data_IF_868886273956
#
_entry.id   IF_868886273956
#
_cell.length_a   1.000
_cell.length_b   1.000
_cell.length_c   1.000
_cell.angle_alpha   90.00
_cell.angle_beta   90.00
_cell.angle_gamma   90.00
#
_symmetry.space_group_name_H-M   'P 1'
#
loop_
_entity.id
_entity.type
_entity.pdbx_description
1 polymer ?
#
# COMPACT_ATOMS: atom_id res chain seq x y z
N UNK A 1 22.84 27.56 2.64
CA UNK A 1 21.46 27.26 3.72
C UNK A 1 20.78 27.87 2.43
N UNK A 2 20.57 27.14 1.13
CA UNK A 2 19.30 27.09 0.65
C UNK A 2 18.53 26.86 0.74
N UNK A 3 17.23 27.41 0.64
CA UNK A 3 15.78 27.49 0.69
C UNK A 3 15.14 26.39 -0.27
N UNK A 4 14.94 25.28 -0.04
CA UNK A 4 14.14 24.49 -0.93
C UNK A 4 12.75 25.02 -1.34
N UNK A 5 12.23 25.35 -2.42
CA UNK A 5 10.84 25.74 -2.58
C UNK A 5 10.13 24.96 -2.36
N UNK A 6 9.37 25.47 -1.63
CA UNK A 6 8.10 24.91 -1.70
C UNK A 6 7.18 24.96 -2.61
N UNK A 7 7.22 24.17 -3.04
CA UNK A 7 6.63 23.62 -5.00
C UNK A 7 5.10 23.46 -4.20
N UNK A 8 4.11 24.12 -4.32
CA UNK A 8 2.97 24.16 -4.30
C UNK A 8 2.50 22.62 -5.31
N UNK A 9 1.79 21.25 -4.16
CA UNK A 9 1.66 20.52 -4.21
C UNK A 9 0.52 20.12 -5.43
N UNK A 10 0.61 19.72 -6.95
CA UNK A 10 -0.08 20.26 -7.78
C UNK A 10 -1.52 19.48 -7.57
N UNK A 11 -2.18 20.38 -7.78
CA UNK A 11 -3.73 20.24 -6.93
C UNK A 11 -4.63 19.88 -8.48
N UNK A 12 -4.29 18.55 -8.93
CA UNK A 12 -5.11 18.36 -9.70
C UNK A 12 -4.97 16.76 -9.91
N UNK A 13 -5.87 15.97 -10.04
CA UNK A 13 -5.72 14.27 -10.80
C UNK A 13 -5.00 14.64 -12.28
N UNK A 14 -3.96 14.10 -12.74
CA UNK A 14 -3.42 13.47 -13.82
C UNK A 14 -4.60 12.55 -14.16
N UNK A 15 -5.07 12.77 -15.33
CA UNK A 15 -5.61 11.71 -16.25
C UNK A 15 -5.21 10.46 -16.49
N UNK A 16 -3.69 10.17 -16.17
CA UNK A 16 -3.61 8.70 -16.26
C UNK A 16 -3.16 8.18 -15.01
N UNK A 17 -3.59 8.09 -13.76
CA UNK A 17 -3.11 7.85 -12.45
C UNK A 17 -3.74 6.60 -12.27
N UNK A 18 -2.86 5.18 -12.11
CA UNK A 18 -3.47 4.37 -11.54
C UNK A 18 -4.46 3.89 -10.39
N UNK A 19 -5.84 3.46 -10.61
CA UNK A 19 -6.16 4.10 -9.48
C UNK A 19 -6.38 1.81 -9.34
N UNK A 20 -6.21 2.18 -7.76
CA UNK A 20 -6.05 0.34 -7.44
C UNK A 20 -7.12 0.39 -6.30
N UNK A 21 -8.25 -0.76 -5.71
CA UNK A 21 -9.37 -0.98 -5.00
C UNK A 21 -8.77 -1.82 -3.64
N UNK A 22 -8.27 -1.39 -2.72
CA UNK A 22 -8.06 -2.55 -1.27
C UNK A 22 -9.41 -2.53 -0.19
N UNK A 23 -9.59 -3.67 -0.21
CA UNK A 23 -10.69 -3.97 1.15
C UNK A 23 -11.58 -2.93 0.76
N UNK A 24 -12.03 -2.15 -0.05
CA UNK A 24 -12.79 -0.64 -0.04
C UNK A 24 -12.30 0.06 0.07
N UNK A 25 -11.09 0.46 0.24
CA UNK A 25 -10.79 1.76 -0.16
C UNK A 25 -10.11 2.03 -0.92
N UNK A 26 -9.96 2.68 -1.90
CA UNK A 26 -9.55 3.25 -3.65
C UNK A 26 -8.34 4.25 -2.95
N UNK A 27 -7.22 3.87 -3.90
CA UNK A 27 -6.01 4.97 -3.80
C UNK A 27 -6.05 5.41 -5.38
N UNK A 28 -5.83 6.54 -6.08
CA UNK A 28 -4.58 7.12 -6.84
C UNK A 28 -3.68 7.43 -6.64
N UNK A 29 -2.45 6.56 -7.66
CA UNK A 29 -1.20 6.38 -7.69
C UNK A 29 -0.61 6.94 -8.84
N UNK A 30 -0.01 7.81 -8.74
CA UNK A 30 0.80 9.51 -9.88
C UNK A 30 2.06 9.02 -9.34
N UNK A 31 2.77 8.06 -10.50
CA UNK A 31 4.33 7.61 -10.63
C UNK A 31 4.88 8.47 -11.91
N UNK A 32 5.90 9.86 -11.36
CA UNK A 32 6.59 9.85 -12.60
C UNK A 32 7.44 9.51 -13.41
N UNK A 33 7.30 8.18 -13.10
CA UNK A 33 8.43 7.32 -14.52
C UNK A 33 7.19 6.66 -14.69
N UNK A 34 7.13 6.69 -16.04
CA UNK A 34 6.17 6.01 -16.67
C UNK A 34 6.24 4.54 -17.20
N UNK A 35 7.75 4.03 -17.12
CA UNK A 35 8.21 2.30 -16.76
C UNK A 35 7.63 1.78 -15.49
N UNK A 36 6.80 2.74 -14.57
CA UNK A 36 6.73 1.67 -13.39
C UNK A 36 5.43 1.46 -13.45
N UNK A 37 4.19 2.02 -14.62
CA UNK A 37 2.68 1.72 -14.54
C UNK A 37 2.86 0.29 -15.16
N UNK A 38 3.61 -0.44 -16.00
CA UNK A 38 3.33 -1.89 -15.85
C UNK A 38 3.71 -2.82 -14.96
N UNK A 39 4.83 -2.51 -14.27
CA UNK A 39 4.51 -3.46 -13.23
C UNK A 39 3.80 -2.73 -11.99
N UNK A 40 3.24 -2.18 -12.01
CA UNK A 40 2.47 -1.71 -10.90
C UNK A 40 1.12 -2.69 -11.18
N UNK A 41 0.69 -2.26 -12.49
CA UNK A 41 -0.64 -2.85 -13.23
C UNK A 41 -0.57 -4.45 -13.07
N UNK A 42 0.76 -5.14 -13.30
CA UNK A 42 1.30 -6.50 -12.63
C UNK A 42 1.13 -6.77 -11.02
N UNK A 43 1.43 -5.63 -10.15
CA UNK A 43 1.16 -6.45 -9.07
C UNK A 43 -0.40 -6.16 -8.46
N UNK A 44 -0.70 -4.63 -8.96
CA UNK A 44 -2.11 -4.97 -8.26
C UNK A 44 -2.95 -5.27 -9.37
N UNK A 45 -3.14 -6.45 -9.73
CA UNK A 45 -3.63 -6.55 -11.28
C UNK A 45 -5.19 -7.22 -10.98
N UNK A 46 -5.14 -7.66 -9.81
CA UNK A 46 -6.87 -7.63 -9.04
C UNK A 46 -7.17 -7.20 -8.59
N UNK A 47 -6.72 -5.91 -8.53
CA UNK A 47 -7.14 -4.67 -7.56
C UNK A 47 -7.47 -3.59 -8.24
N UNK A 48 -7.55 -3.73 -9.48
CA UNK A 48 -7.44 -2.64 -10.57
C UNK A 48 -9.22 -2.02 -10.65
N UNK A 49 -8.85 -0.67 -10.72
CA UNK A 49 -10.68 -0.04 -9.89
C UNK A 49 -10.19 1.47 -11.38
N UNK A 50 -10.54 1.23 -12.76
CA UNK A 50 -10.35 2.50 -13.58
C UNK A 50 -11.40 3.50 -13.35
N UNK A 51 -12.51 2.44 -13.45
CA UNK A 51 -13.88 3.48 -13.38
C UNK A 51 -14.26 3.99 -12.00
N UNK A 52 -13.30 4.03 -10.99
CA UNK A 52 -13.33 4.69 -9.44
C UNK A 52 -13.35 6.13 -9.68
N UNK A 53 -14.63 6.75 -9.48
CA UNK A 53 -14.32 8.17 -10.36
C UNK A 53 -13.97 9.30 -9.09
N UNK A 54 -13.92 8.97 -7.41
CA UNK A 54 -13.14 9.78 -6.72
C UNK A 54 -12.66 8.63 -5.62
N UNK A 55 -10.73 8.99 -5.63
CA UNK A 55 -10.04 8.13 -4.76
C UNK A 55 -10.53 8.72 -3.00
N UNK A 56 -10.56 7.73 -2.23
CA UNK A 56 -10.19 7.99 -0.68
C UNK A 56 -8.98 8.47 -0.50
N UNK A 57 -7.64 8.22 -1.35
CA UNK A 57 -6.48 8.52 -1.20
C UNK A 57 -5.43 8.92 -2.20
N UNK A 58 -4.24 9.68 -2.06
CA UNK A 58 -3.39 10.01 -3.37
C UNK A 58 -2.30 9.38 -2.68
N UNK A 59 -1.62 8.68 -4.09
CA UNK A 59 -0.24 8.27 -3.74
C UNK A 59 0.67 9.26 -4.40
N UNK A 60 1.85 10.30 -4.44
CA UNK A 60 2.24 10.71 -5.59
C UNK A 60 3.70 10.48 -5.07
N UNK A 61 4.27 9.83 -6.12
CA UNK A 61 6.01 9.28 -6.24
C UNK A 61 6.84 9.82 -7.43
N UNK A 62 8.03 10.65 -6.80
CA UNK A 62 8.58 11.07 -7.75
C UNK A 62 10.07 10.32 -8.11
N UNK A 63 10.69 10.47 -8.85
CA UNK A 63 11.87 10.42 -9.27
C UNK A 63 13.05 10.93 -7.81
N UNK A 64 13.86 10.31 -7.50
CA UNK A 64 14.77 10.92 -6.76
C UNK A 64 15.51 11.70 -7.56
N UNK A 65 16.57 12.80 -6.55
CA UNK A 65 17.31 13.70 -7.58
C UNK A 65 18.62 13.17 -7.81
N UNK A 66 18.93 11.97 -7.24
CA UNK A 66 20.01 11.66 -8.02
C UNK A 66 19.80 9.76 -7.88
N UNK A 67 20.20 9.34 -8.56
CA UNK A 67 20.16 7.81 -8.40
C UNK A 67 20.42 7.01 -7.43
N UNK A 68 20.12 6.40 -6.79
CA UNK A 68 20.08 5.69 -5.52
C UNK A 68 20.32 4.26 -5.22
N UNK A 69 20.73 3.25 -5.48
CA UNK A 69 21.73 1.86 -5.53
C UNK A 69 20.15 1.51 -5.21
N UNK A 70 20.00 0.34 -5.47
CA UNK A 70 18.69 -0.73 -4.70
C UNK A 70 19.52 -1.50 -4.00
N UNK A 71 18.82 -1.42 -2.55
CA UNK A 71 19.32 -1.95 -1.14
C UNK A 71 19.53 -3.33 -1.44
N UNK A 72 20.78 -3.68 -0.69
CA UNK A 72 20.99 -5.42 -0.94
C UNK A 72 19.57 -6.29 0.40
N UNK A 73 19.39 -5.16 1.18
CA UNK A 73 18.23 -6.02 2.01
C UNK A 73 16.71 -5.28 2.06
N UNK A 74 15.60 -5.31 2.32
CA UNK A 74 14.74 -5.06 2.15
C UNK A 74 14.06 -5.07 3.82
N UNK A 75 14.34 -3.95 4.52
CA UNK A 75 13.33 -3.60 6.07
C UNK A 75 12.35 -3.31 5.76
N UNK A 76 11.59 -3.18 7.46
CA UNK A 76 10.21 -2.25 7.51
C UNK A 76 10.67 -1.13 7.50
N UNK A 77 9.78 -0.13 6.71
CA UNK A 77 10.24 1.64 6.88
C UNK A 77 10.26 1.72 8.51
N UNK A 78 10.96 2.78 8.55
CA UNK A 78 10.85 3.51 9.81
C UNK A 78 9.55 4.53 9.75
N UNK A 79 8.59 4.73 10.97
CA UNK A 79 7.84 5.91 10.91
C UNK A 79 7.92 6.72 11.97
N UNK A 80 7.96 8.28 11.62
CA UNK A 80 8.80 9.03 12.32
C UNK A 80 7.50 9.77 12.28
N UNK A 81 6.98 10.71 13.80
CA UNK A 81 6.00 11.89 13.08
C UNK A 81 6.77 12.98 12.79
N UNK A 82 5.89 13.97 11.90
CA UNK A 82 6.39 14.80 11.31
C UNK A 82 5.83 16.16 11.63
N UNK A 83 6.08 17.10 11.41
CA UNK A 83 5.31 18.51 11.44
C UNK A 83 4.12 18.91 10.99
N UNK A 84 2.87 18.96 12.11
CA UNK A 84 1.70 20.06 12.13
C UNK A 84 0.99 17.94 11.38
N UNK A 85 1.29 17.07 12.57
CA UNK A 85 0.72 16.07 12.16
C UNK A 85 1.13 15.39 11.01
N UNK A 86 2.03 15.20 10.42
CA UNK A 86 2.47 14.39 9.13
C UNK A 86 3.12 13.39 9.81
N UNK A 87 3.32 12.34 9.35
CA UNK A 87 4.34 11.00 9.16
C UNK A 87 4.80 10.81 8.38
N UNK A 88 6.15 11.05 8.55
CA UNK A 88 7.60 10.76 8.02
C UNK A 88 7.53 8.94 7.60
N UNK A 89 7.79 8.52 6.78
CA UNK A 89 8.01 6.96 6.27
C UNK A 89 9.71 6.72 5.60
N UNK A 90 10.51 6.29 6.59
CA UNK A 90 11.92 6.25 5.60
C UNK A 90 11.94 4.57 5.27
N UNK A 91 12.36 4.62 4.50
CA UNK A 91 12.69 3.26 4.01
C UNK A 91 13.96 2.98 2.84
N UNK A 92 14.31 1.37 3.10
CA UNK A 92 15.54 1.42 1.95
C UNK A 92 15.43 2.17 1.09
N UNK A 93 15.96 3.40 0.47
CA UNK A 93 15.79 3.54 -0.84
C UNK A 93 14.68 4.56 -1.14
N UNK A 94 13.98 5.21 -0.63
CA UNK A 94 12.85 6.05 -0.70
C UNK A 94 12.65 6.59 0.95
N UNK A 95 11.58 8.04 0.81
CA UNK A 95 11.27 8.39 1.84
C UNK A 95 9.94 9.30 1.55
N UNK A 96 8.61 9.29 1.87
CA UNK A 96 7.78 9.75 2.32
C UNK A 96 7.04 10.50 3.26
N UNK A 97 6.36 11.43 2.59
CA UNK A 97 5.48 12.56 3.64
C UNK A 97 4.70 12.09 3.94
N UNK A 98 3.69 11.10 4.71
CA UNK A 98 1.81 11.26 4.73
C UNK A 98 1.85 12.77 5.20
N UNK A 99 0.14 12.79 4.98
CA UNK A 99 -0.71 14.39 5.31
C UNK A 99 -1.12 13.91 6.65
N UNK A 100 -1.53 14.93 7.36
CA UNK A 100 -2.22 14.73 8.84
C UNK A 100 -3.20 13.27 8.96
N UNK A 101 -4.32 13.39 8.02
CA UNK A 101 -5.23 12.59 7.91
C UNK A 101 -4.73 10.90 6.96
N UNK A 102 -3.53 10.97 6.74
CA UNK A 102 -3.13 9.86 5.86
C UNK A 102 -3.72 9.59 4.55
N UNK A 103 -4.18 10.27 3.91
CA UNK A 103 -5.04 10.67 2.79
C UNK A 103 -4.11 11.09 1.61
N UNK A 104 -3.69 11.55 1.72
CA UNK A 104 -2.44 11.83 0.85
C UNK A 104 -0.70 11.36 1.15
N UNK A 105 0.05 11.21 0.07
CA UNK A 105 1.40 10.21 0.33
C UNK A 105 2.39 11.18 -0.66
N UNK A 106 3.27 11.74 -0.04
CA UNK A 106 4.42 12.39 -1.32
C UNK A 106 5.69 11.25 -0.79
N UNK A 107 6.04 10.81 -2.22
CA UNK A 107 6.84 9.62 -2.11
C UNK A 107 8.39 10.16 -3.06
N UNK A 108 9.49 10.10 -2.58
CA UNK A 108 10.75 10.09 -3.00
C UNK A 108 11.41 8.85 -3.12
N UNK A 109 11.66 7.89 -4.40
CA UNK A 109 12.01 6.83 -4.76
C UNK A 109 12.29 5.92 -6.10
N UNK A 110 12.17 5.20 -6.31
CA UNK A 110 12.73 4.08 -7.44
C UNK A 110 11.82 3.11 -7.47
N UNK A 111 11.47 2.35 -8.59
CA UNK A 111 10.75 1.08 -8.56
C UNK A 111 9.76 0.78 -7.65
N UNK A 112 9.33 -0.20 -7.75
CA UNK A 112 7.91 -0.20 -7.30
C UNK A 112 7.84 -0.61 -5.68
N UNK A 113 8.93 -0.93 -5.20
CA UNK A 113 8.38 -1.18 -3.63
C UNK A 113 8.26 0.24 -2.42
N UNK A 114 8.59 1.43 -2.80
CA UNK A 114 8.06 2.40 -2.21
C UNK A 114 6.55 2.68 -2.46
N UNK A 115 6.23 2.52 -3.33
CA UNK A 115 4.46 2.92 -3.70
C UNK A 115 4.06 1.36 -2.65
N UNK A 116 3.88 -0.16 -3.01
CA UNK A 116 3.77 -0.89 -2.08
C UNK A 116 3.82 -0.64 -0.30
N UNK A 117 4.69 -0.74 -0.37
CA UNK A 117 5.14 0.22 0.95
C UNK A 117 4.34 1.07 2.05
N UNK A 118 4.06 2.15 1.36
CA UNK A 118 3.89 3.44 1.51
C UNK A 118 2.04 3.20 1.60
N UNK A 119 1.80 2.19 0.41
CA UNK A 119 0.17 1.84 0.51
C UNK A 119 -0.39 1.18 1.73
N UNK A 120 0.35 0.12 1.92
CA UNK A 120 0.59 -0.49 3.45
C UNK A 120 0.75 0.01 4.50
N UNK A 121 0.97 1.33 4.65
CA UNK A 121 0.77 1.94 5.98
C UNK A 121 -0.48 3.08 5.56
N UNK A 122 -0.76 3.32 4.70
CA UNK A 122 -2.17 4.53 4.21
C UNK A 122 -3.11 3.41 4.46
N UNK A 123 -3.32 2.21 4.10
CA UNK A 123 -4.44 1.06 4.19
C UNK A 123 -4.21 0.99 5.53
N UNK A 124 -3.47 0.57 6.63
CA UNK A 124 -3.57 0.41 7.79
C UNK A 124 -3.88 1.41 8.24
N UNK A 125 -3.92 3.21 8.09
CA UNK A 125 -4.43 4.29 8.62
C UNK A 125 -5.93 4.38 8.31
N UNK A 126 -6.09 3.83 7.56
CA UNK A 126 -7.90 4.14 6.60
C UNK A 126 -8.64 2.91 7.54
N UNK A 127 -7.79 1.65 7.65
CA UNK A 127 -8.17 0.47 8.22
C UNK A 127 -8.37 1.30 10.05
N UNK A 128 -8.20 1.60 10.42
CA UNK A 128 -7.69 1.88 12.01
C UNK A 128 -8.61 3.02 12.05
N UNK A 129 -9.18 3.74 11.09
CA UNK A 129 -10.29 4.92 11.56
C UNK A 129 -11.96 4.15 11.43
N UNK A 130 -11.68 2.91 10.52
CA UNK A 130 -13.14 1.74 10.77
C UNK A 130 -12.47 0.96 11.68
N UNK A 131 -12.00 0.95 12.72
CA UNK A 131 -12.28 -0.74 13.45
C UNK A 131 -11.18 -0.87 13.22
N UNK A 132 -10.43 -1.58 12.36
CA UNK A 132 -9.78 -2.41 11.44
C UNK A 132 -8.37 -2.91 11.55
N UNK A 133 -8.01 -3.74 11.29
CA UNK A 133 -6.57 -3.96 11.46
C UNK A 133 -5.88 -4.72 9.96
N UNK A 134 -4.57 -4.22 9.44
CA UNK A 134 -4.28 -4.76 8.53
C UNK A 134 -2.67 -5.95 9.65
N UNK A 135 -3.11 -7.12 8.82
CA UNK A 135 -2.58 -8.34 9.92
C UNK A 135 -1.77 -9.18 8.74
N UNK A 136 -0.49 -9.72 9.28
CA UNK A 136 0.31 -10.49 8.91
C UNK A 136 -0.02 -11.40 8.96
N UNK A 137 -0.45 -12.42 7.72
CA UNK A 137 -1.16 -13.55 7.78
C UNK A 137 -1.20 -14.32 6.37
N UNK A 138 -2.63 -14.95 6.35
CA UNK A 138 -3.00 -15.44 4.92
C UNK A 138 -4.49 -15.50 5.21
N UNK A 139 -5.37 -15.43 4.15
CA UNK A 139 -6.60 -15.37 4.39
C UNK A 139 -7.21 -16.09 3.70
N UNK A 140 -8.01 -17.26 3.85
CA UNK A 140 -8.63 -18.24 3.12
C UNK A 140 -10.71 -18.29 3.51
N UNK A 141 -10.91 -18.42 2.01
CA UNK A 141 -12.69 -19.29 2.09
C UNK A 141 -12.27 -20.79 2.36
N UNK A 142 -13.11 -20.96 3.72
CA UNK A 142 -13.12 -22.61 3.84
C UNK A 142 -14.63 -22.44 4.31
N UNK A 143 -14.90 -23.46 4.01
CA UNK A 143 -16.45 -24.02 3.95
C UNK A 143 -17.74 -22.30 3.53
N UNK A 144 -17.47 -21.55 3.16
CA UNK A 144 -18.09 -20.57 2.74
C UNK A 144 -18.24 -19.38 3.85
N UNK A 145 -16.95 -19.36 4.69
CA UNK A 145 -16.17 -18.70 6.13
C UNK A 145 -14.50 -18.58 5.76
N UNK A 146 -14.42 -17.11 6.59
CA UNK A 146 -13.13 -16.49 5.51
C UNK A 146 -12.61 -17.11 6.91
N UNK A 147 -11.47 -17.72 6.98
CA UNK A 147 -10.62 -18.04 7.65
C UNK A 147 -9.14 -16.81 8.03
N UNK A 148 -8.85 -17.02 8.82
CA UNK A 148 -7.79 -15.51 9.07
C UNK A 148 -6.06 -16.78 9.78
N UNK A 149 -5.59 -16.99 8.90
CA UNK A 149 -3.97 -17.82 9.64
C UNK A 149 -2.78 -17.10 9.95
N UNK A 150 -2.25 -16.71 11.00
CA UNK A 150 -1.30 -15.83 11.65
C UNK A 150 0.04 -16.58 12.22
N UNK A 151 1.04 -15.67 12.42
CA UNK A 151 1.99 -16.43 12.81
C UNK A 151 3.49 -16.09 12.48
N UNK A 152 4.56 -16.24 12.91
CA UNK A 152 5.90 -15.70 12.62
C UNK A 152 6.22 -15.96 11.77
N UNK A 153 7.34 -15.54 11.05
CA UNK A 153 8.55 -15.86 10.03
C UNK A 153 8.73 -16.73 9.33
N UNK A 154 8.17 -17.26 8.51
CA UNK A 154 8.62 -19.09 8.31
C UNK A 154 7.56 -20.45 9.27
N UNK A 155 6.18 -19.91 9.84
CA UNK A 155 5.23 -20.53 10.20
C UNK A 155 4.41 -20.98 9.47
N UNK A 156 5.24 -21.45 7.81
CA UNK A 156 3.97 -21.83 7.03
C UNK A 156 2.82 -21.43 6.13
N UNK A 157 3.20 -19.84 6.43
CA UNK A 157 1.42 -19.23 6.01
C UNK A 157 1.62 -19.10 4.78
N UNK A 158 2.62 -18.67 3.77
CA UNK A 158 2.17 -18.94 2.04
C UNK A 158 2.34 -20.19 1.97
N UNK A 159 2.90 -21.36 2.53
CA UNK A 159 3.21 -22.66 1.98
C UNK A 159 1.53 -23.10 2.10
N UNK A 160 0.82 -22.81 3.27
CA UNK A 160 -0.80 -22.98 3.28
C UNK A 160 -1.37 -22.29 2.18
N UNK A 161 -1.20 -20.80 1.86
CA UNK A 161 -1.89 -20.54 1.11
C UNK A 161 -2.03 -21.17 -0.52
N UNK A 162 -0.36 -21.13 -0.86
CA UNK A 162 -0.11 -21.91 -2.11
C UNK A 162 -0.35 -23.59 -2.28
N UNK A 163 -0.76 -24.68 -1.61
CA UNK A 163 -1.50 -25.63 -1.04
C UNK A 163 -2.79 -25.34 -0.96
N UNK A 164 -3.57 -24.31 -0.75
CA UNK A 164 -4.52 -23.74 -0.63
C UNK A 164 -5.40 -23.81 -2.23
N UNK A 165 -4.55 -22.95 -2.55
CA UNK A 165 -4.64 -22.65 -4.58
C UNK A 165 -4.74 -23.78 -5.54
N UNK A 166 -3.28 -24.52 -5.20
CA UNK A 166 -3.30 -26.20 -5.66
C UNK A 166 -4.64 -27.01 -5.14
N UNK A 167 -5.01 -26.76 -4.17
CA UNK A 167 -6.09 -27.24 -4.23
C UNK A 167 -7.76 -27.23 -4.63
N UNK A 168 -7.60 -26.26 -5.27
CA UNK A 168 -9.02 -25.85 -5.98
C UNK A 168 -9.21 -24.53 -4.87
N UNK A 169 -8.91 -24.26 -3.43
CA UNK A 169 -10.17 -23.60 -2.54
C UNK A 169 -9.18 -21.82 -3.07
N UNK A 170 -10.14 -20.80 -2.52
CA UNK A 170 -9.89 -19.83 -3.08
C UNK A 170 -8.64 -19.12 -1.75
N UNK A 171 -7.83 -18.55 -2.00
CA UNK A 171 -6.90 -17.37 -1.22
C UNK A 171 -7.60 -15.66 -1.59
N UNK A 172 -7.89 -15.18 -0.40
CA UNK A 172 -8.36 -13.98 -0.07
C UNK A 172 -7.33 -12.61 -0.26
N UNK A 173 -6.41 -13.44 0.47
CA UNK A 173 -5.07 -12.37 0.44
C UNK A 173 -3.89 -13.54 1.10
N UNK A 174 -2.91 -12.82 0.71
CA UNK A 174 -1.69 -13.67 1.46
C UNK A 174 -0.61 -12.69 1.93
N UNK A 175 0.43 -12.57 2.59
CA UNK A 175 1.21 -12.21 3.36
C UNK A 175 0.18 -10.13 3.97
N UNK A 176 -0.83 -9.87 3.88
CA UNK A 176 -1.60 -8.69 4.23
C UNK A 176 -3.17 -8.97 4.02
N UNK A 177 -3.98 -9.11 5.33
CA UNK A 177 -5.29 -9.27 5.16
C UNK A 177 -5.62 -8.09 6.40
N UNK A 178 -6.53 -7.18 5.31
CA UNK A 178 -7.22 -6.50 6.20
C UNK A 178 -8.50 -6.54 6.86
N UNK A 179 -8.84 -6.59 7.70
CA UNK A 179 -10.20 -7.11 8.57
C UNK A 179 -10.87 -5.55 9.24
N UNK A 180 -11.86 -5.80 9.12
CA UNK A 180 -12.71 -4.53 10.20
C UNK A 180 -13.82 -5.52 10.13
N UNK A 181 -14.46 -4.55 11.43
CA UNK A 181 -15.89 -4.98 12.15
C UNK A 181 -16.94 -4.88 10.97
N UNK A 182 -18.11 -5.54 10.87
CA UNK A 182 -19.70 -5.13 10.46
C UNK A 182 -20.23 -5.54 11.30
N UNK A 183 -21.24 -4.63 11.10
CA UNK A 183 -22.66 -5.20 11.86
C UNK A 183 -22.93 -6.68 11.88
N UNK A 184 -23.08 -6.92 12.36
CA UNK A 184 -24.23 -8.95 12.46
C UNK A 184 -23.08 -10.00 12.57
N UNK A 185 -21.68 -9.46 12.20
CA UNK A 185 -20.24 -10.16 11.72
C UNK A 185 -20.68 -11.94 12.27
N UNK A 186 -20.20 -12.70 12.17
CA UNK A 186 -20.20 -14.11 12.62
C UNK A 186 -19.39 -14.79 12.30
#
# INVERSE_FOLDING_TARGET
MHAVNSGDPLTGPRDGALRITLAGWTVALDVEDDALAGPLRRVFGAFLAPDAVAPDARLVMRNPPSPIAPPTVQGLPRLEPGASGTLRVEGAGYSAVLSPDRCHADVIGAGRYPVENVIKVMLASSLAKRGGLLIHGVGLVHEGRAALFVGHSGAGKSTLGGLWLEAGGTVLADELVAVWPVEGGG
#
